data_IF_791878633105
#
_entry.id   IF_791878633105
#
_cell.length_a   1.000
_cell.length_b   1.000
_cell.length_c   1.000
_cell.angle_alpha   90.00
_cell.angle_beta   90.00
_cell.angle_gamma   90.00
#
_symmetry.space_group_name_H-M   'P 1'
#
loop_
_entity.id
_entity.type
_entity.pdbx_description
1 polymer ?
#
# COMPACT_ATOMS: atom_id res chain seq x y z
N UNK A 1 14.54 1.86 -0.36
CA UNK A 1 14.13 1.43 -2.40
C UNK A 1 13.07 0.31 -2.14
N UNK A 2 11.94 0.94 -2.22
CA UNK A 2 10.72 0.06 -2.35
C UNK A 2 10.74 -0.81 -4.05
N UNK A 3 11.09 -2.15 -3.92
CA UNK A 3 11.45 -2.61 -4.96
C UNK A 3 10.42 -2.71 -5.98
N UNK A 4 9.89 -2.00 -6.91
CA UNK A 4 9.15 -2.04 -8.14
C UNK A 4 9.61 -3.14 -9.10
N UNK A 5 8.75 -4.06 -9.28
CA UNK A 5 9.05 -4.42 -10.38
C UNK A 5 9.97 -3.99 -11.86
N UNK A 6 11.12 -4.85 -12.03
CA UNK A 6 11.90 -4.20 -12.97
C UNK A 6 11.21 -4.08 -14.37
N UNK A 7 9.96 -5.07 -14.52
CA UNK A 7 9.17 -4.95 -15.75
C UNK A 7 8.24 -3.84 -16.09
N UNK A 8 8.37 -3.02 -14.36
CA UNK A 8 7.39 -2.45 -14.47
C UNK A 8 8.12 -0.84 -14.61
N UNK A 9 9.08 -1.07 -14.37
CA UNK A 9 10.39 0.37 -14.65
C UNK A 9 10.51 0.33 -16.39
N UNK A 10 10.49 -0.87 -16.79
CA UNK A 10 11.36 -0.79 -18.15
C UNK A 10 9.77 -0.68 -19.02
N UNK A 11 8.73 -0.10 -18.51
CA UNK A 11 7.50 0.60 -19.33
C UNK A 11 7.11 1.77 -19.10
N UNK A 12 8.25 2.87 -18.00
CA UNK A 12 7.45 3.91 -18.17
C UNK A 12 7.65 5.03 -18.48
N UNK A 13 8.80 4.58 -19.71
CA UNK A 13 9.23 5.65 -20.83
C UNK A 13 8.23 5.26 -22.17
N UNK A 14 7.60 6.47 -22.35
CA UNK A 14 6.53 6.59 -23.29
C UNK A 14 5.55 6.31 -23.01
N UNK A 15 5.09 6.59 -22.03
CA UNK A 15 3.51 6.40 -21.88
C UNK A 15 2.46 7.27 -22.42
N UNK A 16 1.56 6.36 -23.09
CA UNK A 16 0.81 7.13 -23.52
C UNK A 16 -0.43 7.92 -22.45
N UNK A 17 -1.13 9.14 -22.94
CA UNK A 17 -2.03 9.77 -22.08
C UNK A 17 -2.73 8.77 -21.69
N UNK A 18 -2.98 8.12 -22.62
CA UNK A 18 -4.42 7.10 -21.76
C UNK A 18 -3.96 5.93 -21.08
N UNK A 19 -2.93 5.63 -20.99
CA UNK A 19 -1.75 4.76 -20.13
C UNK A 19 -2.11 5.46 -18.97
N UNK A 20 -1.66 6.64 -18.57
CA UNK A 20 -1.76 7.53 -17.61
C UNK A 20 -3.05 7.74 -16.89
N UNK A 21 -3.99 7.84 -17.98
CA UNK A 21 -4.89 8.02 -17.43
C UNK A 21 -5.77 6.60 -16.63
N UNK A 22 -5.57 5.84 -17.09
CA UNK A 22 -5.87 4.22 -17.00
C UNK A 22 -5.74 3.83 -15.55
N UNK A 23 -4.55 4.63 -15.39
CA UNK A 23 -3.42 4.02 -13.88
C UNK A 23 -3.99 5.07 -13.13
N UNK A 24 -3.90 6.09 -13.41
CA UNK A 24 -4.69 6.74 -12.23
C UNK A 24 -6.18 6.67 -11.92
N UNK A 25 -6.66 6.09 -12.90
CA UNK A 25 -8.38 5.66 -12.55
C UNK A 25 -8.33 4.16 -11.55
N UNK A 26 -7.27 3.13 -11.89
CA UNK A 26 -7.20 2.29 -11.48
C UNK A 26 -6.71 2.17 -9.76
N UNK A 27 -5.75 3.59 -9.63
CA UNK A 27 -5.33 4.06 -8.32
C UNK A 27 -6.27 4.56 -7.67
N UNK A 28 -6.99 5.06 -8.04
CA UNK A 28 -8.57 6.00 -7.37
C UNK A 28 -9.63 4.70 -7.26
N UNK A 29 -9.80 3.98 -7.99
CA UNK A 29 -10.50 2.98 -7.66
C UNK A 29 -9.92 1.88 -6.48
N UNK A 30 -8.79 1.67 -6.48
CA UNK A 30 -8.00 1.03 -5.38
C UNK A 30 -8.15 1.32 -4.19
N UNK A 31 -8.09 2.91 -4.21
CA UNK A 31 -8.34 3.86 -2.80
C UNK A 31 -9.69 3.80 -2.67
N UNK A 32 -10.64 3.73 -3.16
CA UNK A 32 -12.27 2.99 -2.80
C UNK A 32 -12.62 2.13 -2.46
N UNK A 33 -11.97 0.65 -2.56
CA UNK A 33 -12.15 -0.47 -1.93
C UNK A 33 -11.67 -0.76 -0.92
N UNK A 34 -12.17 -2.17 -0.31
CA UNK A 34 -12.41 -2.54 0.70
C UNK A 34 -11.42 -3.58 1.40
N UNK A 35 -10.14 -3.69 1.85
CA UNK A 35 -9.02 -4.83 1.79
C UNK A 35 -10.01 -6.01 2.81
N UNK A 36 -9.44 -6.86 2.75
CA UNK A 36 -9.76 -8.56 3.22
C UNK A 36 -8.70 -8.14 4.16
N UNK A 37 -9.07 -8.87 5.67
CA UNK A 37 -7.95 -8.78 6.53
C UNK A 37 -8.10 -10.29 7.68
N UNK A 38 -6.48 -11.05 7.64
CA UNK A 38 -6.66 -12.18 8.48
C UNK A 38 -6.89 -12.04 9.75
N UNK A 39 -7.39 -12.72 9.90
CA UNK A 39 -8.22 -13.15 11.12
C UNK A 39 -7.08 -14.06 12.40
N UNK A 40 -6.79 -13.81 13.80
CA UNK A 40 -6.05 -14.68 14.21
C UNK A 40 -6.12 -15.83 13.91
N UNK A 41 -6.97 -16.05 14.31
CA UNK A 41 -7.17 -17.30 14.08
C UNK A 41 -8.00 -18.68 12.86
N UNK A 42 -7.33 -17.87 12.34
CA UNK A 42 -7.81 -18.11 10.80
C UNK A 42 -8.64 -17.54 10.21
N UNK A 43 -9.06 -17.48 8.71
CA UNK A 43 -10.15 -16.82 8.50
C UNK A 43 -9.69 -15.39 7.48
N UNK A 44 -10.95 -14.95 6.98
CA UNK A 44 -10.44 -13.40 6.37
C UNK A 44 -11.65 -12.63 6.67
N UNK A 45 -11.63 -11.50 6.80
CA UNK A 45 -12.96 -10.67 7.05
C UNK A 45 -12.27 -9.48 6.00
N UNK A 46 -13.64 -8.88 5.49
CA UNK A 46 -13.56 -7.51 5.02
C UNK A 46 -13.34 -6.50 5.59
N UNK A 47 -12.21 -5.49 5.52
CA UNK A 47 -12.13 -4.01 6.77
C UNK A 47 -13.22 -3.26 6.37
N UNK A 48 -13.88 -2.57 7.19
CA UNK A 48 -14.73 -2.56 7.38
C UNK A 48 -14.90 -0.17 6.60
N UNK A 49 -13.88 -0.12 6.49
CA UNK A 49 -13.45 1.37 6.01
C UNK A 49 -12.52 1.30 4.94
N UNK A 50 -12.81 1.81 3.41
CA UNK A 50 -12.21 2.10 2.53
C UNK A 50 -10.97 2.24 2.66
N UNK A 51 -10.09 1.91 1.88
CA UNK A 51 -8.73 1.97 1.98
C UNK A 51 -8.20 3.35 2.90
N UNK A 52 -8.45 4.02 1.14
CA UNK A 52 -8.30 5.66 1.65
C UNK A 52 -8.35 6.03 3.22
N UNK A 53 -9.37 5.88 3.63
CA UNK A 53 -9.30 6.18 5.00
C UNK A 53 -7.88 5.62 6.59
N UNK A 54 -8.13 4.17 5.93
CA UNK A 54 -6.93 3.04 6.34
C UNK A 54 -5.42 3.86 5.59
N UNK A 55 -5.33 4.21 5.33
CA UNK A 55 -3.89 4.83 4.70
C UNK A 55 -4.17 6.45 5.49
N UNK A 56 -5.08 7.36 5.56
CA UNK A 56 -4.89 8.29 6.32
C UNK A 56 -4.69 8.24 8.33
N UNK A 57 -5.51 6.97 8.44
CA UNK A 57 -5.13 6.95 10.05
C UNK A 57 -3.93 6.45 10.48
N UNK A 58 -3.29 5.60 9.66
CA UNK A 58 -1.51 5.14 9.51
C UNK A 58 -1.12 6.51 9.29
N UNK A 59 -1.21 7.54 8.31
CA UNK A 59 -0.39 8.73 7.89
C UNK A 59 -0.21 9.50 9.50
N UNK A 60 -1.50 9.92 10.31
CA UNK A 60 -1.63 10.08 11.65
C UNK A 60 -1.09 9.56 12.65
N UNK A 61 -0.89 8.57 12.62
CA UNK A 61 -0.40 7.03 13.50
C UNK A 61 1.41 7.50 13.68
N UNK A 62 2.40 8.20 11.84
CA UNK A 62 3.31 8.03 11.91
C UNK A 62 4.06 9.51 11.75
N UNK A 63 2.92 10.72 11.94
CA UNK A 63 3.02 11.76 12.30
C UNK A 63 2.95 12.20 13.55
N UNK A 64 2.26 11.39 14.29
CA UNK A 64 1.81 11.22 16.01
C UNK A 64 3.24 10.50 16.64
N UNK A 65 3.64 9.54 15.91
CA UNK A 65 4.79 8.82 16.26
C UNK A 65 6.08 9.52 16.40
N UNK A 66 6.62 10.46 15.75
CA UNK A 66 7.39 11.13 15.09
C UNK A 66 8.72 10.25 14.72
N UNK A 67 7.83 8.70 14.27
CA UNK A 67 9.28 7.79 13.57
C UNK A 67 7.97 7.61 12.58
N UNK A 68 9.14 7.74 11.23
CA UNK A 68 8.79 6.72 10.06
C UNK A 68 8.46 5.40 9.98
N UNK A 69 7.02 4.95 9.66
CA UNK A 69 6.84 4.01 9.63
C UNK A 69 8.02 2.74 9.64
N UNK A 70 7.96 1.29 10.80
CA UNK A 70 9.16 0.71 10.93
C UNK A 70 9.19 0.39 9.09
N UNK A 71 10.00 0.29 8.74
CA UNK A 71 10.57 -0.52 7.44
C UNK A 71 10.99 -1.81 7.89
N UNK A 72 10.58 -2.86 7.16
CA UNK A 72 10.44 -4.38 8.05
C UNK A 72 11.70 -4.75 7.47
N UNK A 73 12.59 -4.48 8.85
CA UNK A 73 14.25 -4.75 8.94
C UNK A 73 13.49 -5.93 9.62
N UNK A 74 13.73 -7.07 8.72
CA UNK A 74 14.34 -8.55 9.59
C UNK A 74 14.53 -8.45 10.94
N UNK A 75 13.88 -9.79 11.42
CA UNK A 75 14.68 -9.83 13.08
C UNK A 75 15.50 -10.42 12.96
N UNK A 76 16.96 -10.02 13.55
CA UNK A 76 18.02 -10.42 13.75
C UNK A 76 18.12 -10.21 15.06
N UNK A 77 18.18 -10.47 16.44
CA UNK A 77 19.16 -10.25 17.54
C UNK A 77 18.08 -11.54 18.14
N UNK A 78 18.39 -13.00 18.17
CA UNK A 78 18.44 -13.69 19.00
C UNK A 78 20.02 -13.90 19.75
N UNK A 79 20.28 -13.41 20.68
CA UNK A 79 21.04 -13.85 21.44
C UNK A 79 20.87 -13.46 23.39
#
# INVERSE_FOLDING_TARGET
ASYLPKELEAGMDGWSVRSVKAFLNAGEKMLQEKSMESLPFGGKKLAAQPNCERLDAFAKRVVAAGKLPPTGARNSDAK
#
